data_IF_262049581452
#
_entry.id   IF_262049581452
#
_cell.length_a   1.000
_cell.length_b   1.000
_cell.length_c   1.000
_cell.angle_alpha   90.00
_cell.angle_beta   90.00
_cell.angle_gamma   90.00
#
_symmetry.space_group_name_H-M   'P 1'
#
loop_
_entity.id
_entity.type
_entity.pdbx_description
1 polymer ?
#
# COMPACT_ATOMS: atom_id res chain seq x y z
N UNK A 1 -25.99 -3.03 8.85
CA UNK A 1 -24.04 -2.97 8.66
C UNK A 1 -24.41 -1.06 8.47
N UNK A 2 -23.51 -0.78 9.15
CA UNK A 2 -22.98 0.67 9.60
C UNK A 2 -21.59 0.74 9.28
N UNK A 3 -20.61 1.69 9.24
CA UNK A 3 -19.47 2.41 9.01
C UNK A 3 -18.82 1.73 10.44
N UNK A 4 -17.63 0.96 10.18
CA UNK A 4 -17.07 0.09 11.14
C UNK A 4 -17.59 -0.78 10.94
N UNK A 5 -18.38 -1.74 10.63
CA UNK A 5 -18.82 -2.73 10.42
C UNK A 5 -17.55 -3.48 9.67
N UNK A 6 -17.26 -5.13 9.82
CA UNK A 6 -16.27 -5.84 8.91
C UNK A 6 -17.03 -6.71 8.09
N UNK A 7 -16.99 -6.46 7.19
CA UNK A 7 -17.44 -7.43 5.94
C UNK A 7 -16.96 -8.22 5.30
N UNK A 8 -17.18 -8.88 4.56
CA UNK A 8 -16.66 -9.74 2.97
C UNK A 8 -17.92 -9.94 1.92
N UNK A 9 -17.18 -9.86 1.08
CA UNK A 9 -17.91 -10.27 -0.09
C UNK A 9 -18.40 -11.68 -0.49
N UNK A 10 -19.29 -11.79 -0.98
CA UNK A 10 -20.21 -13.12 -1.38
C UNK A 10 -20.08 -13.38 -2.32
N UNK A 11 -19.43 -12.65 -3.79
CA UNK A 11 -19.31 -12.53 -5.31
C UNK A 11 -18.32 -13.06 -5.01
N UNK A 12 -16.75 -12.87 -4.26
CA UNK A 12 -15.82 -13.59 -4.21
C UNK A 12 -15.04 -14.31 -3.41
N UNK A 13 -16.16 -15.43 -2.98
CA UNK A 13 -16.44 -16.54 -2.21
C UNK A 13 -15.48 -16.04 -0.45
N UNK A 14 -16.01 -14.88 0.18
CA UNK A 14 -15.45 -14.34 1.21
C UNK A 14 -14.16 -14.10 1.06
N UNK A 15 -12.69 -14.02 0.73
CA UNK A 15 -11.30 -14.27 0.39
C UNK A 15 -10.96 -12.76 1.20
N UNK A 16 -11.54 -11.87 1.05
CA UNK A 16 -10.89 -10.35 1.39
C UNK A 16 -12.12 -10.08 2.83
N UNK A 17 -11.37 -9.83 4.10
CA UNK A 17 -12.44 -8.82 4.86
C UNK A 17 -12.07 -7.32 4.86
N UNK A 18 -12.83 -6.59 4.39
CA UNK A 18 -13.09 -5.39 4.56
C UNK A 18 -13.80 -3.92 5.35
N UNK A 19 -13.40 -3.47 5.92
CA UNK A 19 -13.81 -2.62 6.75
C UNK A 19 -14.88 -1.28 6.13
N UNK A 20 -16.43 -1.23 6.45
CA UNK A 20 -17.12 -0.13 5.91
C UNK A 20 -16.52 1.34 6.21
N UNK A 21 -15.74 1.86 5.38
CA UNK A 21 -15.25 3.11 5.08
C UNK A 21 -16.48 4.37 4.79
N UNK A 22 -17.37 4.25 4.11
CA UNK A 22 -18.50 4.96 4.07
C UNK A 22 -19.96 4.10 3.26
N UNK A 23 -20.83 4.63 3.32
CA UNK A 23 -22.75 4.61 2.81
C UNK A 23 -23.09 5.70 2.35
N UNK A 24 -23.22 5.69 0.75
CA UNK A 24 -23.52 6.59 -0.12
C UNK A 24 -24.90 6.32 -1.48
N UNK A 25 -25.95 6.71 -1.23
CA UNK A 25 -27.29 5.87 -2.13
C UNK A 25 -26.87 4.07 -1.94
N UNK A 26 -26.99 3.56 -1.28
CA UNK A 26 -27.18 2.12 -0.92
C UNK A 26 -26.08 1.72 -1.40
N UNK A 27 -24.98 2.72 -1.89
CA UNK A 27 -23.42 1.78 -2.30
C UNK A 27 -22.55 1.56 -0.97
N UNK A 28 -21.96 0.86 -0.80
CA UNK A 28 -21.19 0.45 0.19
C UNK A 28 -19.61 0.57 -0.01
N UNK A 29 -18.78 1.51 0.73
CA UNK A 29 -17.50 2.04 0.34
C UNK A 29 -16.99 1.21 1.57
N UNK A 30 -15.94 0.43 0.96
CA UNK A 30 -15.14 -0.91 1.47
C UNK A 30 -13.66 -0.68 1.48
N UNK A 31 -12.85 -0.58 2.34
CA UNK A 31 -11.41 -0.86 2.76
C UNK A 31 -11.15 -2.36 3.13
N UNK A 32 -10.05 -2.72 2.41
CA UNK A 32 -9.62 -4.08 2.65
C UNK A 32 -8.53 -3.67 4.20
N UNK A 33 -8.95 -4.87 4.63
CA UNK A 33 -8.02 -5.00 6.00
C UNK A 33 -6.78 -5.23 6.17
N UNK A 34 -6.53 -6.41 5.89
CA UNK A 34 -5.08 -6.95 5.05
C UNK A 34 -4.27 -6.51 4.03
N UNK A 35 -5.43 -6.07 3.03
CA UNK A 35 -4.70 -5.91 1.96
C UNK A 35 -4.99 -4.29 1.16
N UNK A 36 -4.01 -3.78 0.58
CA UNK A 36 -4.41 -2.32 0.17
C UNK A 36 -5.60 -2.47 -1.27
N UNK A 37 -6.81 -2.85 -1.26
CA UNK A 37 -7.74 -2.56 -1.52
C UNK A 37 -9.24 -1.67 -0.64
N UNK A 38 -9.23 -0.69 -2.46
CA UNK A 38 -10.53 -0.23 -1.61
C UNK A 38 -11.97 -0.86 -3.22
N UNK A 39 -12.89 -1.24 -2.57
CA UNK A 39 -14.25 -1.56 -3.48
C UNK A 39 -15.26 -0.83 -2.84
N UNK A 40 -16.31 -1.34 -3.91
CA UNK A 40 -17.54 -0.53 -3.23
C UNK A 40 -18.68 -1.74 -3.51
N UNK A 41 -19.56 -1.88 -3.12
CA UNK A 41 -20.65 -2.74 -2.97
C UNK A 41 -21.86 -2.23 -2.58
N UNK A 42 -22.93 -3.56 -3.18
CA UNK A 42 -24.69 -3.43 -3.15
C UNK A 42 -24.60 -4.61 -1.55
N UNK A 43 -25.15 -4.24 -0.56
CA UNK A 43 -25.29 -4.82 0.71
C UNK A 43 -26.03 -6.12 0.51
N UNK A 44 -26.39 -6.55 -0.63
CA UNK A 44 -26.54 -7.79 -0.69
C UNK A 44 -25.86 -9.01 -0.84
N UNK A 45 -24.42 -8.23 -1.34
CA UNK A 45 -23.14 -9.04 -1.96
C UNK A 45 -22.45 -8.94 -0.45
N UNK A 46 -23.07 -7.96 0.70
CA UNK A 46 -22.03 -8.32 1.92
C UNK A 46 -22.38 -9.11 2.80
N UNK A 47 -21.27 -9.41 3.82
CA UNK A 47 -21.44 -10.80 4.63
C UNK A 47 -20.99 -10.06 5.73
N UNK A 48 -21.30 -10.16 6.99
CA UNK A 48 -20.90 -9.26 8.77
C UNK A 48 -19.61 -10.78 8.77
N UNK A 49 -18.58 -10.24 9.25
CA UNK A 49 -17.63 -11.40 9.45
C UNK A 49 -17.14 -11.03 10.78
N UNK A 50 -17.31 -12.01 11.50
CA UNK A 50 -17.28 -12.08 13.10
C UNK A 50 -15.90 -12.19 14.17
N UNK A 51 -15.35 -12.90 13.23
CA UNK A 51 -13.89 -13.52 13.27
C UNK A 51 -13.15 -12.91 11.68
N UNK A 52 -12.12 -12.10 11.83
CA UNK A 52 -11.24 -11.68 11.15
C UNK A 52 -9.94 -13.20 11.42
N UNK A 53 -9.91 -13.50 10.15
CA UNK A 53 -9.58 -14.33 9.30
C UNK A 53 -7.90 -13.91 9.39
N UNK A 54 -6.92 -14.12 10.37
CA UNK A 54 -5.49 -13.20 10.47
C UNK A 54 -5.00 -14.43 9.33
N UNK A 55 -4.16 -13.55 8.85
CA UNK A 55 -2.80 -13.76 7.57
C UNK A 55 -2.06 -14.70 8.64
N UNK A 56 -1.93 -16.15 8.62
CA UNK A 56 -0.51 -16.18 9.27
C UNK A 56 0.87 -15.86 9.42
N UNK A 57 1.13 -15.31 10.42
CA UNK A 57 2.35 -14.53 10.13
C UNK A 57 3.32 -15.31 10.14
N UNK A 58 4.30 -14.90 9.22
CA UNK A 58 5.60 -16.03 8.21
C UNK A 58 6.48 -15.18 9.24
N UNK A 59 6.48 -16.73 9.97
CA UNK A 59 7.67 -16.99 10.95
C UNK A 59 8.89 -16.28 10.67
N UNK A 60 9.44 -15.36 10.98
CA UNK A 60 10.47 -14.49 11.53
C UNK A 60 11.93 -15.86 11.76
N UNK A 61 13.23 -16.30 10.70
CA UNK A 61 14.26 -16.30 11.09
C UNK A 61 14.81 -16.07 12.79
N UNK A 62 14.57 -17.24 13.53
CA UNK A 62 15.03 -16.78 14.57
C UNK A 62 16.96 -16.66 15.12
N UNK A 63 17.41 -16.21 13.85
CA UNK A 63 18.77 -16.33 13.83
C UNK A 63 18.85 -14.40 14.20
N UNK A 64 19.93 -14.04 14.49
CA UNK A 64 20.00 -12.48 14.83
C UNK A 64 21.00 -11.84 13.51
N UNK A 65 19.74 -11.35 12.63
CA UNK A 65 19.85 -10.99 11.45
C UNK A 65 20.04 -9.17 11.73
N UNK A 66 20.99 -8.95 11.58
CA UNK A 66 21.02 -7.07 11.51
C UNK A 66 20.19 -7.23 10.74
N UNK A 67 19.22 -5.75 10.93
CA UNK A 67 18.17 -5.37 10.39
C UNK A 67 17.93 -4.05 9.72
N UNK A 68 17.75 -4.24 8.54
CA UNK A 68 18.17 -2.75 7.38
C UNK A 68 16.95 -1.83 7.94
N UNK A 69 17.34 -0.19 7.64
CA UNK A 69 16.57 0.55 7.88
C UNK A 69 15.84 0.96 6.98
N UNK A 70 14.40 0.86 6.88
CA UNK A 70 13.05 1.71 6.00
C UNK A 70 13.03 2.93 5.66
N UNK A 71 12.69 3.62 4.64
CA UNK A 71 12.38 4.34 4.24
C UNK A 71 10.92 4.24 3.25
N UNK A 72 9.49 4.67 4.15
CA UNK A 72 8.43 4.19 3.51
C UNK A 72 7.98 5.57 2.99
N UNK A 73 7.18 5.58 2.07
CA UNK A 73 6.27 6.50 1.14
C UNK A 73 5.36 6.00 0.68
N UNK A 74 4.01 6.64 1.49
CA UNK A 74 3.01 6.20 0.96
C UNK A 74 1.65 6.70 0.44
N UNK A 75 1.09 6.97 -0.58
CA UNK A 75 -0.07 7.87 -0.60
C UNK A 75 -1.65 7.48 -0.20
N UNK A 76 -1.55 6.99 1.24
CA UNK A 76 -2.39 6.41 2.27
C UNK A 76 -2.35 6.81 3.79
N UNK A 77 -2.41 7.51 4.46
CA UNK A 77 -2.09 7.76 5.65
C UNK A 77 -2.82 6.39 6.68
N UNK A 78 -3.79 5.98 6.26
CA UNK A 78 -3.96 4.99 6.81
C UNK A 78 -3.57 3.26 6.80
N UNK A 79 -2.84 3.00 5.50
CA UNK A 79 -2.12 2.38 5.06
C UNK A 79 -0.54 2.27 5.84
N UNK A 80 0.04 3.61 5.99
CA UNK A 80 1.04 4.27 6.24
C UNK A 80 0.97 3.30 7.75
N UNK A 81 0.05 4.30 8.53
CA UNK A 81 0.03 3.42 9.99
C UNK A 81 0.33 2.27 10.32
N UNK A 82 -0.55 1.47 9.54
CA UNK A 82 -0.59 0.22 9.80
C UNK A 82 0.80 -0.60 9.10
N UNK A 83 1.30 0.12 8.65
CA UNK A 83 3.10 -0.26 7.79
C UNK A 83 3.79 0.03 8.82
N UNK A 84 3.73 0.90 9.51
CA UNK A 84 4.12 1.71 10.86
C UNK A 84 4.38 0.56 11.92
N UNK A 85 3.58 0.43 12.64
CA UNK A 85 2.94 -0.52 13.60
C UNK A 85 3.53 -2.13 13.36
N UNK A 86 3.24 -2.43 11.97
CA UNK A 86 3.92 -3.68 11.83
C UNK A 86 5.51 -3.67 11.56
N UNK A 87 5.93 -2.34 11.51
CA UNK A 87 7.23 -2.55 11.42
C UNK A 87 8.03 -2.37 13.06
N UNK A 88 7.27 -2.17 13.96
CA UNK A 88 7.56 -1.68 14.83
C UNK A 88 7.46 -3.32 15.53
N UNK A 89 6.25 -3.46 15.47
CA UNK A 89 6.12 -5.10 15.99
C UNK A 89 7.00 -6.32 15.87
N UNK A 90 7.70 -6.11 14.26
CA UNK A 90 8.59 -6.91 14.07
C UNK A 90 10.47 -6.34 14.44
N UNK A 91 9.91 -4.99 15.03
CA UNK A 91 11.54 -4.55 15.56
C UNK A 91 12.44 -3.94 14.88
N UNK A 92 11.39 -3.41 13.02
CA UNK A 92 12.62 -2.76 12.02
C UNK A 92 12.05 -1.42 12.39
N UNK A 93 13.74 -0.74 12.05
CA UNK A 93 13.82 0.63 12.21
C UNK A 93 13.10 1.32 11.05
N UNK A 94 12.18 2.11 11.23
CA UNK A 94 11.09 2.55 9.62
C UNK A 94 11.44 4.32 9.84
N UNK A 95 11.11 5.24 8.98
CA UNK A 95 11.09 6.20 8.96
C UNK A 95 9.21 6.43 7.60
N UNK A 96 8.33 6.45 7.97
CA UNK A 96 7.33 6.64 7.40
C UNK A 96 7.09 8.31 6.92
N UNK A 97 6.36 8.72 5.80
CA UNK A 97 6.00 9.70 5.09
C UNK A 97 5.12 9.28 4.21
N UNK A 98 3.67 10.12 4.41
CA UNK A 98 2.33 10.38 3.46
C UNK A 98 2.58 11.47 2.60
N UNK A 99 2.81 11.00 1.61
CA UNK A 99 2.40 12.69 0.67
C UNK A 99 1.49 11.99 -0.86
N UNK A 100 0.74 12.58 -1.78
CA UNK A 100 0.00 12.26 -2.57
C UNK A 100 0.63 11.68 -3.46
N UNK A 101 0.83 10.58 -4.43
CA UNK A 101 1.57 9.83 -5.45
C UNK A 101 2.68 10.86 -6.28
N UNK A 102 2.07 12.00 -6.61
CA UNK A 102 1.93 12.70 -7.40
C UNK A 102 3.59 13.73 -7.16
N UNK A 103 3.71 13.46 -5.59
CA UNK A 103 4.50 14.27 -5.07
C UNK A 103 6.01 13.61 -4.01
N UNK A 104 5.56 12.11 -5.00
CA UNK A 104 6.81 11.09 -4.16
C UNK A 104 7.88 11.56 -4.94
N UNK A 105 8.01 12.12 -6.10
CA UNK A 105 9.49 12.34 -7.30
C UNK A 105 10.28 13.45 -6.45
N UNK A 106 9.45 14.43 -5.70
CA UNK A 106 10.19 15.93 -5.15
C UNK A 106 10.57 15.46 -3.76
N UNK A 107 10.38 14.41 -3.14
CA UNK A 107 10.79 14.68 -1.88
C UNK A 107 11.34 13.43 -1.52
N UNK A 108 11.59 12.68 -2.77
CA UNK A 108 12.63 11.28 -2.25
C UNK A 108 14.03 11.45 -2.49
N UNK A 109 14.80 12.31 -2.62
CA UNK A 109 16.38 12.91 -3.02
C UNK A 109 16.61 13.36 -1.54
N UNK A 110 15.56 14.52 -0.96
CA UNK A 110 16.25 14.56 0.55
C UNK A 110 15.95 14.22 1.24
N UNK A 111 14.98 12.72 1.23
CA UNK A 111 14.67 11.69 2.19
C UNK A 111 15.70 11.12 2.17
N UNK A 112 15.81 10.31 0.95
CA UNK A 112 16.79 9.27 0.92
C UNK A 112 18.59 9.96 1.52
N UNK A 113 18.69 10.68 1.22
CA UNK A 113 20.03 11.96 1.82
C UNK A 113 20.25 11.89 3.42
N UNK A 114 18.79 12.42 4.13
CA UNK A 114 18.58 12.63 5.15
C UNK A 114 18.80 11.25 6.16
N UNK A 115 18.21 9.80 5.53
CA UNK A 115 17.66 8.73 6.44
C UNK A 115 18.86 7.83 6.23
N UNK A 116 19.46 7.68 5.03
CA UNK A 116 20.05 6.93 4.34
C UNK A 116 19.55 5.30 4.93
N UNK A 117 18.51 4.98 4.03
CA UNK A 117 17.65 3.96 4.19
C UNK A 117 18.32 2.46 3.18
N UNK A 118 18.42 1.18 3.78
CA UNK A 118 18.93 0.27 3.04
C UNK A 118 17.54 -0.02 2.33
N UNK A 119 16.62 0.02 2.68
CA UNK A 119 15.04 -0.22 1.51
C UNK A 119 14.25 0.81 1.93
N UNK A 120 13.78 1.00 0.37
CA UNK A 120 13.03 2.27 0.09
C UNK A 120 11.73 1.68 -0.20
N UNK A 121 10.75 1.93 0.41
CA UNK A 121 9.12 1.56 -0.06
C UNK A 121 8.47 2.49 -0.76
N UNK A 122 7.66 2.44 -1.59
CA UNK A 122 6.91 3.35 -1.98
C UNK A 122 5.23 2.72 -2.44
N UNK A 123 4.08 3.13 -2.28
CA UNK A 123 3.40 2.45 -1.42
C UNK A 123 2.10 3.22 -1.82
N UNK A 124 0.78 3.43 -2.56
CA UNK A 124 0.11 4.07 -2.95
C UNK A 124 -1.14 3.27 -3.41
N UNK A 125 -2.43 4.73 -3.71
CA UNK A 125 -3.22 3.89 -4.94
C UNK A 125 -2.94 4.09 -6.54
N UNK A 126 -3.35 3.33 -7.55
CA UNK A 126 -3.47 3.37 -8.54
C UNK A 126 -4.44 2.94 -9.59
N UNK A 127 -4.81 3.54 -10.80
CA UNK A 127 -6.25 2.78 -11.33
C UNK A 127 -6.09 3.05 -12.74
N UNK A 128 -6.43 1.90 -13.69
CA UNK A 128 -6.71 2.50 -14.92
C UNK A 128 -7.88 3.63 -14.95
N UNK A 129 -7.24 4.41 -15.94
CA UNK A 129 -8.70 5.57 -16.14
C UNK A 129 -9.54 5.05 -17.26
N UNK A 130 -10.63 6.10 -16.89
CA UNK A 130 -11.87 5.39 -17.65
C UNK A 130 -11.52 5.62 -19.32
N UNK A 131 -11.63 4.50 -19.90
CA UNK A 131 -11.50 3.79 -21.48
C UNK A 131 -10.04 3.83 -21.63
N UNK A 132 -9.05 3.75 -20.71
CA UNK A 132 -7.71 3.39 -20.64
C UNK A 132 -7.24 2.06 -21.55
N UNK A 133 -6.12 1.83 -21.70
CA UNK A 133 -5.61 0.25 -22.55
C UNK A 133 -4.88 -0.18 -21.11
N UNK A 134 -4.94 -1.24 -20.81
CA UNK A 134 -3.79 -2.01 -19.66
C UNK A 134 -2.67 -2.11 -20.35
N UNK A 135 -2.51 -1.92 -21.11
CA UNK A 135 -1.10 -2.42 -21.92
C UNK A 135 -0.03 -0.90 -22.31
N UNK A 136 -0.60 0.12 -21.32
CA UNK A 136 -0.27 1.54 -21.56
C UNK A 136 -0.31 2.12 -20.33
N UNK A 137 1.26 2.39 -19.81
CA UNK A 137 1.16 2.85 -18.53
C UNK A 137 0.94 4.54 -18.67
N UNK A 138 0.42 5.01 -19.48
CA UNK A 138 0.17 6.58 -19.66
C UNK A 138 -1.38 6.37 -18.92
N UNK A 139 -2.29 5.42 -19.43
CA UNK A 139 -3.38 5.13 -19.10
C UNK A 139 -3.61 4.90 -17.55
N UNK A 140 -2.82 4.95 -16.75
CA UNK A 140 -2.74 4.85 -15.66
C UNK A 140 -2.74 5.84 -14.57
N UNK A 141 -3.40 6.72 -13.36
CA UNK A 141 -3.60 7.68 -13.01
C UNK A 141 -2.05 8.13 -11.85
N UNK A 142 -1.56 7.22 -11.83
CA UNK A 142 -0.07 7.26 -11.21
C UNK A 142 0.94 6.12 -11.62
N UNK A 143 0.68 5.83 -12.45
CA UNK A 143 2.03 4.22 -12.61
C UNK A 143 3.26 5.25 -12.98
N UNK A 144 3.07 6.37 -13.92
CA UNK A 144 4.01 7.20 -14.18
C UNK A 144 4.75 7.97 -13.11
N UNK A 145 4.15 8.13 -11.61
CA UNK A 145 4.80 9.17 -10.58
C UNK A 145 5.30 8.10 -10.25
N UNK A 146 5.17 6.87 -9.83
CA UNK A 146 5.66 5.54 -9.13
C UNK A 146 7.16 5.51 -9.73
N UNK A 147 7.26 5.33 -11.54
CA UNK A 147 8.45 5.66 -12.07
C UNK A 147 9.38 6.32 -12.49
N UNK A 148 9.13 7.72 -11.55
CA UNK A 148 9.66 8.92 -11.64
C UNK A 148 10.15 9.28 -10.24
N UNK A 149 9.41 8.19 -9.57
CA UNK A 149 10.09 8.38 -7.93
C UNK A 149 11.26 7.50 -7.70
N UNK A 150 10.81 6.24 -8.76
CA UNK A 150 12.28 5.00 -8.21
C UNK A 150 13.54 5.43 -9.72
N UNK A 151 13.23 6.60 -10.39
CA UNK A 151 14.63 6.86 -11.00
C UNK A 151 14.86 8.11 -9.99
N UNK A 152 14.41 9.06 -9.63
CA UNK A 152 14.95 9.97 -8.45
C UNK A 152 15.74 9.45 -7.43
N UNK A 153 15.07 7.98 -7.08
CA UNK A 153 15.52 7.21 -5.99
C UNK A 153 16.86 6.74 -6.24
N UNK A 154 16.97 5.99 -8.03
CA UNK A 154 18.27 6.27 -8.61
C UNK A 154 19.23 7.07 -8.85
N UNK A 155 19.06 8.12 -8.96
CA UNK A 155 19.73 9.23 -8.88
C UNK A 155 20.80 9.50 -7.80
N UNK A 156 20.09 9.28 -6.86
CA UNK A 156 20.70 9.46 -5.06
C UNK A 156 21.64 8.14 -5.20
N UNK A 157 21.43 6.95 -5.04
CA UNK A 157 21.54 5.53 -4.98
C UNK A 157 21.58 4.81 -5.87
N UNK A 158 22.34 4.79 -6.89
CA UNK A 158 22.57 3.95 -8.40
C UNK A 158 22.70 2.06 -8.02
N UNK A 159 23.03 1.86 -6.85
CA UNK A 159 23.55 1.12 -6.48
C UNK A 159 22.18 0.26 -5.93
N UNK A 160 22.27 -1.16 -6.10
CA UNK A 160 20.99 -1.81 -6.25
C UNK A 160 21.46 -2.71 -4.92
N UNK A 161 22.36 -3.42 -4.71
CA UNK A 161 22.44 -3.68 -2.73
C UNK A 161 23.09 -3.27 -2.06
N UNK A 162 23.45 -1.78 -2.16
CA UNK A 162 23.07 -0.81 -1.29
C UNK A 162 21.87 0.09 -0.78
N UNK A 163 20.86 -0.41 -2.27
CA UNK A 163 19.37 -0.03 -1.73
C UNK A 163 18.58 -0.23 -2.73
N UNK A 164 18.14 -1.35 -1.85
CA UNK A 164 16.52 -2.39 -2.17
C UNK A 164 15.55 -1.35 -2.38
N UNK A 165 14.85 -0.93 -3.47
CA UNK A 165 13.10 -0.45 -3.87
C UNK A 165 11.46 -1.56 -4.00
N UNK A 166 11.21 -1.38 -2.93
CA UNK A 166 10.24 -1.90 -3.34
C UNK A 166 8.79 -0.78 -3.69
N UNK A 167 8.23 -0.86 -5.06
CA UNK A 167 7.24 0.04 -5.45
C UNK A 167 5.97 -1.11 -5.52
N UNK A 168 4.84 -0.64 -5.09
CA UNK A 168 3.29 -0.92 -6.03
C UNK A 168 2.36 -0.41 -5.06
N UNK A 169 1.27 -0.35 -5.94
CA UNK A 169 -0.09 -0.07 -5.87
C UNK A 169 -1.03 -1.07 -6.12
N UNK A 170 -2.68 -0.55 -5.56
CA UNK A 170 -3.35 -1.97 -5.61
C UNK A 170 -3.80 -1.97 -7.51
N UNK A 171 -3.70 -1.42 -8.09
CA UNK A 171 -4.13 -1.89 -9.90
C UNK A 171 -3.62 -0.66 -10.67
N UNK A 172 -1.50 -0.76 -10.75
CA UNK A 172 -0.70 -0.25 -11.42
C UNK A 172 -0.18 -1.01 -12.28
N UNK A 173 0.36 -0.52 -13.27
CA UNK A 173 0.65 -1.46 -14.73
C UNK A 173 1.59 -2.09 -14.93
N UNK A 174 2.17 -2.42 -13.00
CA UNK A 174 3.88 -3.05 -13.34
C UNK A 174 3.83 -3.34 -12.04
#
# INVERSE_FOLDING_TARGET
>A
MKIGDIVCRKKYHQDISFEIIDIKDNIYYLRGIEYRLIADSEKEDLELVHEIRKVEDVALPQEKCLKGTVLHLDGDPAYLKMCMKKYQEYGIHAYGYYFKEEEFASHIQELLKKHHPHLLVITGHDALKKNGQKRNSQDYLHSLDFVEAIKQARLVQPDKDALVIFAGACQSYY
#
